data_IF_570107052532
#
_entry.id   IF_570107052532
#
_cell.length_a   1.000
_cell.length_b   1.000
_cell.length_c   1.000
_cell.angle_alpha   90.00
_cell.angle_beta   90.00
_cell.angle_gamma   90.00
#
_symmetry.space_group_name_H-M   'P 1'
#
loop_
_entity.id
_entity.type
_entity.pdbx_description
1 polymer ?
#
# COMPACT_ATOMS: atom_id res chain seq x y z
N UNK A 1 -55.47 -11.01 9.10
CA UNK A 1 -54.07 -11.81 8.74
C UNK A 1 -53.43 -11.08 8.39
N UNK A 2 -52.47 -9.69 8.71
CA UNK A 2 -51.70 -9.24 7.58
C UNK A 2 -50.12 -9.88 8.05
N UNK A 3 -49.10 -9.92 6.87
CA UNK A 3 -48.23 -10.60 6.69
C UNK A 3 -47.12 -9.59 6.32
N UNK A 4 -46.66 -9.05 7.50
CA UNK A 4 -45.63 -7.96 6.89
C UNK A 4 -44.04 -8.95 6.78
N UNK A 5 -44.01 -8.25 5.36
CA UNK A 5 -42.84 -8.73 4.73
C UNK A 5 -41.41 -8.17 5.24
N UNK A 6 -40.55 -8.67 5.84
CA UNK A 6 -39.22 -7.99 6.08
C UNK A 6 -38.42 -8.22 4.80
N UNK A 7 -38.49 -7.02 3.90
CA UNK A 7 -37.08 -6.44 2.88
C UNK A 7 -35.86 -6.69 3.61
N UNK A 8 -35.31 -7.50 3.57
CA UNK A 8 -33.67 -7.71 4.13
C UNK A 8 -32.96 -6.52 3.19
N UNK A 9 -32.81 -5.06 3.47
CA UNK A 9 -31.69 -4.74 2.80
C UNK A 9 -30.41 -5.53 2.80
N UNK A 10 -29.88 -6.04 1.73
CA UNK A 10 -28.87 -6.54 1.62
C UNK A 10 -27.56 -5.50 1.13
N UNK A 11 -26.50 -4.94 2.36
CA UNK A 11 -25.82 -4.41 2.09
C UNK A 11 -24.34 -4.98 1.55
N UNK A 12 -24.45 -3.82 -0.29
CA UNK A 12 -23.56 -4.89 -0.65
C UNK A 12 -21.72 -3.93 -0.13
N UNK A 13 -21.40 -4.86 0.61
CA UNK A 13 -20.40 -4.73 1.46
C UNK A 13 -19.17 -4.64 0.39
N UNK A 14 -18.55 -3.05 -0.10
CA UNK A 14 -17.96 -2.96 -0.64
C UNK A 14 -16.06 -3.76 -0.22
N UNK A 15 -15.58 -4.49 -0.55
CA UNK A 15 -14.63 -5.55 0.28
C UNK A 15 -13.03 -4.74 -0.80
N UNK A 16 -13.06 -4.02 -1.43
CA UNK A 16 -11.62 -3.14 -2.15
C UNK A 16 -11.69 -2.19 -1.47
N UNK A 17 -10.14 -1.69 -1.76
CA UNK A 17 -9.46 -0.59 -0.61
C UNK A 17 -8.78 0.18 -1.46
N UNK A 18 -8.32 1.51 -0.87
CA UNK A 18 -7.41 2.11 -1.46
C UNK A 18 -6.35 3.20 -0.62
N UNK A 19 -5.62 3.46 -0.80
CA UNK A 19 -4.50 4.80 -0.26
C UNK A 19 -5.38 6.06 -0.32
N UNK A 20 -5.62 6.59 0.52
CA UNK A 20 -6.66 7.39 0.37
C UNK A 20 -6.19 9.24 0.92
N UNK A 21 -5.57 9.25 2.13
CA UNK A 21 -4.81 10.00 2.24
C UNK A 21 -3.32 9.91 2.84
N UNK A 22 -2.65 10.66 3.17
CA UNK A 22 -1.12 10.94 3.69
C UNK A 22 -1.47 12.23 4.80
N UNK A 23 -0.67 11.34 6.56
CA UNK A 23 -0.41 12.35 7.82
C UNK A 23 0.70 12.93 7.80
N UNK A 24 1.35 13.46 7.99
CA UNK A 24 2.48 13.80 8.19
C UNK A 24 2.87 15.08 9.39
N UNK A 25 3.80 14.57 10.27
CA UNK A 25 3.99 14.92 11.75
C UNK A 25 2.69 15.31 12.43
N UNK A 26 1.53 15.02 12.10
CA UNK A 26 -0.05 14.54 12.95
C UNK A 26 -0.99 15.46 11.90
N UNK A 27 -0.68 15.91 10.69
CA UNK A 27 -0.96 17.24 9.90
C UNK A 27 -1.53 16.16 8.63
N UNK A 28 -3.19 15.97 8.92
CA UNK A 28 -3.55 15.71 7.24
C UNK A 28 -2.82 16.47 6.30
N UNK A 29 -2.74 16.02 5.15
CA UNK A 29 -2.59 16.47 4.07
C UNK A 29 -3.93 16.46 2.58
N UNK A 30 -5.14 15.87 3.58
CA UNK A 30 -6.33 15.93 2.76
C UNK A 30 -6.18 15.32 1.47
N UNK A 31 -7.47 14.77 1.24
CA UNK A 31 -8.30 13.31 0.29
C UNK A 31 -7.25 13.62 -0.68
N UNK A 32 -6.88 12.62 -1.21
CA UNK A 32 -6.07 12.06 -2.82
C UNK A 32 -5.02 13.77 -2.71
N UNK A 33 -4.28 14.56 -2.22
CA UNK A 33 -3.81 15.38 -2.37
C UNK A 33 -2.13 14.57 -2.34
N UNK A 34 -1.66 14.99 -3.69
CA UNK A 34 -0.41 14.82 -3.91
C UNK A 34 -0.19 12.96 -3.91
N UNK A 35 -1.13 12.34 -3.87
CA UNK A 35 -1.27 10.51 -4.19
C UNK A 35 -1.74 11.08 -5.87
N UNK A 36 -1.12 9.81 -6.36
CA UNK A 36 -1.77 9.18 -7.72
C UNK A 36 -2.69 8.44 -7.62
N UNK A 37 -3.97 8.79 -7.29
CA UNK A 37 -5.12 7.93 -6.83
C UNK A 37 -5.65 7.14 -7.82
N UNK A 38 -5.85 5.51 -8.03
CA UNK A 38 -6.27 5.27 -9.11
C UNK A 38 -7.94 5.18 -9.66
N UNK A 39 -8.31 5.21 -10.63
CA UNK A 39 -10.00 5.62 -10.87
C UNK A 39 -10.75 4.93 -10.33
N UNK A 40 -10.32 3.44 -9.85
CA UNK A 40 -11.03 2.68 -8.96
C UNK A 40 -10.40 1.80 -7.46
N UNK A 41 -11.29 1.12 -7.32
CA UNK A 41 -10.33 0.25 -6.36
C UNK A 41 -10.23 -0.89 -6.44
N UNK A 42 -10.20 -1.69 -7.63
CA UNK A 42 -9.61 -2.36 -8.19
C UNK A 42 -8.19 -3.01 -7.99
N UNK A 43 -7.76 -4.48 -7.52
CA UNK A 43 -6.47 -4.60 -7.31
C UNK A 43 -5.76 -4.88 -8.39
N UNK A 44 -4.32 -4.71 -8.83
CA UNK A 44 -3.28 -4.89 -9.64
C UNK A 44 -3.23 -6.60 -9.09
N UNK A 45 -3.04 -7.83 -10.44
CA UNK A 45 -2.92 -9.13 -9.70
C UNK A 45 -1.85 -9.19 -10.90
N UNK A 46 -1.70 -8.67 -12.32
CA UNK A 46 -0.48 -8.90 -13.00
C UNK A 46 0.97 -8.29 -12.42
N UNK A 47 1.58 -9.29 -11.74
CA UNK A 47 3.02 -8.87 -11.04
C UNK A 47 4.00 -8.12 -11.78
N UNK A 48 3.62 -9.09 -13.26
CA UNK A 48 4.94 -8.28 -14.30
C UNK A 48 4.05 -6.75 -14.90
N UNK A 49 2.62 -6.50 -14.40
CA UNK A 49 2.15 -5.13 -15.16
C UNK A 49 3.46 -3.92 -14.56
N UNK A 50 3.31 -2.79 -15.43
CA UNK A 50 3.67 -1.91 -15.17
C UNK A 50 3.33 -0.79 -13.76
N UNK A 51 1.43 -1.61 -13.45
CA UNK A 51 0.77 -0.75 -12.80
C UNK A 51 1.13 -1.32 -11.20
N UNK A 52 2.16 -2.30 -11.20
CA UNK A 52 2.70 -2.75 -9.91
C UNK A 52 3.33 -1.86 -9.21
N UNK A 53 3.94 -0.81 -10.00
CA UNK A 53 4.54 0.21 -9.12
C UNK A 53 3.77 1.34 -8.61
N UNK A 54 2.56 2.15 -8.82
CA UNK A 54 1.78 2.79 -8.36
C UNK A 54 0.16 2.93 -8.27
N UNK A 55 -0.11 1.74 -9.03
CA UNK A 55 -1.52 1.37 -9.53
C UNK A 55 -1.65 1.73 -10.73
N UNK A 56 -3.02 1.51 -11.73
CA UNK A 56 -3.64 2.30 -12.73
C UNK A 56 -3.71 3.59 -12.81
N UNK A 57 -3.18 4.40 -13.73
CA UNK A 57 -3.02 5.41 -13.81
C UNK A 57 -2.12 6.32 -13.15
N UNK A 58 -1.28 5.47 -11.92
CA UNK A 58 -0.10 5.89 -11.14
C UNK A 58 0.76 6.13 -11.56
N UNK A 59 1.34 5.59 -13.12
CA UNK A 59 2.74 6.30 -13.57
C UNK A 59 2.21 8.12 -13.88
N UNK A 60 1.31 8.68 -14.31
CA UNK A 60 1.23 10.02 -14.05
C UNK A 60 1.29 10.99 -13.18
N UNK A 61 2.02 11.86 -13.07
CA UNK A 61 2.51 12.53 -11.78
C UNK A 61 1.14 13.24 -11.42
N UNK A 62 1.09 13.60 -10.58
CA UNK A 62 -0.02 15.06 -9.96
C UNK A 62 0.72 16.44 -9.62
N UNK A 63 -0.06 16.92 -9.87
CA UNK A 63 0.48 18.47 -9.54
C UNK A 63 1.05 19.33 -7.92
N UNK A 64 1.19 18.08 -7.30
CA UNK A 64 1.64 18.72 -5.73
C UNK A 64 2.43 17.44 -5.10
N UNK A 65 3.17 18.01 -4.10
CA UNK A 65 3.86 17.09 -3.50
C UNK A 65 3.90 17.45 -2.09
N UNK A 66 4.25 16.67 -0.88
CA UNK A 66 3.95 16.87 0.53
C UNK A 66 5.28 17.23 0.68
N UNK A 67 5.48 17.55 1.47
CA UNK A 67 7.12 18.00 2.24
C UNK A 67 7.33 17.40 3.39
N UNK A 68 8.10 16.74 3.78
CA UNK A 68 8.36 15.38 4.60
C UNK A 68 9.71 16.30 5.20
N UNK A 69 10.06 15.64 6.63
CA UNK A 69 11.54 16.06 6.91
C UNK A 69 11.99 14.20 6.94
N UNK A 70 13.28 13.91 6.78
CA UNK A 70 13.94 12.74 7.24
C UNK A 70 13.71 12.16 8.67
N UNK A 71 13.39 11.27 9.08
CA UNK A 71 13.04 10.83 10.39
C UNK A 71 11.80 11.09 11.02
N UNK A 72 10.68 11.69 9.68
CA UNK A 72 9.40 12.12 10.47
C UNK A 72 8.73 10.75 10.30
N UNK A 73 7.86 10.74 11.19
CA UNK A 73 6.75 9.64 10.75
C UNK A 73 5.64 10.23 9.86
N UNK A 74 4.97 9.38 9.28
CA UNK A 74 4.42 9.58 8.26
C UNK A 74 2.90 8.05 8.19
N UNK A 75 1.70 9.18 8.23
CA UNK A 75 0.65 7.80 8.45
C UNK A 75 0.22 7.94 6.99
N UNK A 76 0.02 6.73 6.50
CA UNK A 76 -0.57 5.98 5.47
C UNK A 76 -2.15 5.53 5.72
N UNK A 77 -3.09 6.54 5.20
CA UNK A 77 -4.44 5.90 5.31
C UNK A 77 -5.20 5.61 3.92
N UNK A 78 -5.54 4.17 4.57
CA UNK A 78 -6.56 3.34 3.75
C UNK A 78 -8.05 3.65 4.38
N UNK A 79 -8.90 3.31 3.00
CA UNK A 79 -10.09 3.35 2.71
C UNK A 79 -10.94 2.65 2.02
N UNK A 80 -12.34 2.95 1.77
CA UNK A 80 -12.86 2.13 0.30
C UNK A 80 -13.14 3.18 -0.78
N UNK A 81 -12.83 4.35 -0.57
CA UNK A 81 -13.05 5.54 -1.21
C UNK A 81 -12.47 6.99 -0.60
N UNK A 82 -11.73 7.94 -1.20
CA UNK A 82 -11.01 9.11 -0.61
C UNK A 82 -12.18 10.31 -0.55
N UNK A 83 -13.55 10.35 -1.02
CA UNK A 83 -14.31 11.17 -0.62
C UNK A 83 -14.96 10.64 0.22
N UNK A 84 -14.53 9.76 1.21
CA UNK A 84 -15.22 8.96 2.56
C UNK A 84 -16.88 9.02 2.46
N UNK A 85 -17.29 8.60 1.41
CA UNK A 85 -18.74 8.12 0.88
C UNK A 85 -18.93 6.48 1.85
N UNK A 86 -17.25 5.57 1.62
CA UNK A 86 -17.25 5.18 2.38
C UNK A 86 -15.36 4.74 3.17
N UNK A 87 -16.00 4.73 4.78
CA UNK A 87 -15.03 4.90 5.19
C UNK A 87 -14.04 3.53 5.94
N UNK A 88 -14.71 1.97 5.31
CA UNK A 88 -14.11 1.07 6.30
C UNK A 88 -13.11 0.96 5.40
N UNK A 89 -11.70 0.66 6.08
CA UNK A 89 -10.51 0.71 5.93
C UNK A 89 -10.04 -0.85 4.94
N UNK A 90 -10.42 -1.78 5.44
CA UNK A 90 -10.08 -3.37 4.30
C UNK A 90 -11.31 -3.66 5.28
N UNK A 91 -11.45 -4.53 4.12
CA UNK A 91 -12.90 -5.78 3.93
C UNK A 91 -11.97 -7.10 4.85
N UNK A 92 -12.57 -8.06 6.08
CA UNK A 92 -12.31 -8.96 6.96
C UNK A 92 -11.74 -9.77 6.39
N UNK A 93 -12.26 -10.53 4.95
CA UNK A 93 -11.37 -11.33 4.14
C UNK A 93 -10.41 -10.65 3.54
N UNK A 94 -9.74 -9.89 3.41
CA UNK A 94 -8.58 -9.26 2.27
C UNK A 94 -7.51 -9.61 3.57
N UNK A 95 -7.20 -10.65 4.15
CA UNK A 95 -5.79 -11.27 4.95
C UNK A 95 -4.44 -11.09 3.90
N UNK A 96 -3.99 -10.18 4.62
CA UNK A 96 -2.21 -10.40 4.47
C UNK A 96 -1.12 -8.98 4.62
N UNK A 97 0.27 -9.42 4.32
CA UNK A 97 0.88 -8.06 4.62
C UNK A 97 1.23 -7.06 3.89
N UNK A 98 1.33 -6.14 4.49
CA UNK A 98 1.91 -4.73 3.86
C UNK A 98 3.20 -4.27 3.61
N UNK A 99 3.22 -3.51 2.70
CA UNK A 99 5.25 -2.81 2.88
C UNK A 99 4.92 -1.57 2.45
N UNK A 100 6.00 -0.61 2.77
CA UNK A 100 6.23 0.52 2.31
C UNK A 100 7.61 0.45 1.13
N UNK A 101 7.75 1.37 0.08
CA UNK A 101 8.78 1.44 -0.38
C UNK A 101 9.51 3.20 -0.95
N UNK A 102 10.34 3.71 -0.97
CA UNK A 102 10.65 4.72 -1.48
C UNK A 102 11.20 4.64 -2.94
N UNK A 103 11.11 5.50 -3.90
CA UNK A 103 12.10 5.65 -4.72
C UNK A 103 12.51 7.26 -5.16
N UNK A 104 13.47 7.57 -5.08
CA UNK A 104 14.16 9.15 -5.76
C UNK A 104 13.98 8.86 -7.05
N UNK A 105 13.49 10.55 -7.33
CA UNK A 105 13.58 10.70 -8.82
C UNK A 105 13.99 12.28 -8.79
N UNK A 106 14.63 12.68 -9.86
CA UNK A 106 14.49 13.74 -10.23
C UNK A 106 13.60 14.67 -9.98
N UNK A 107 12.17 14.89 -10.48
CA UNK A 107 11.20 15.38 -10.31
C UNK A 107 9.98 14.77 -10.69
N UNK A 108 9.21 14.49 -9.89
CA UNK A 108 7.88 14.31 -10.28
C UNK A 108 7.00 13.41 -11.63
N UNK A 109 7.63 13.98 -12.44
CA UNK A 109 7.59 13.80 -13.76
C UNK A 109 8.32 12.29 -13.96
N UNK A 110 9.33 12.02 -13.59
CA UNK A 110 9.96 10.93 -14.09
C UNK A 110 8.89 9.57 -13.71
N UNK A 111 9.33 8.63 -14.21
CA UNK A 111 8.63 7.19 -14.42
C UNK A 111 8.55 6.83 -13.39
N UNK A 112 7.49 5.84 -12.56
CA UNK A 112 7.15 5.71 -11.32
C UNK A 112 7.91 3.80 -11.29
N UNK A 113 7.48 2.94 -12.65
CA UNK A 113 7.80 1.82 -13.03
C UNK A 113 9.59 1.59 -13.41
N UNK A 114 10.33 0.55 -13.06
CA UNK A 114 11.28 0.09 -13.27
C UNK A 114 12.24 0.25 -12.13
N UNK A 115 13.46 0.26 -12.13
CA UNK A 115 14.30 0.59 -11.18
C UNK A 115 14.05 1.66 -10.07
N UNK A 116 14.96 1.29 -8.71
CA UNK A 116 15.17 2.81 -8.00
C UNK A 116 14.60 1.97 -6.80
N UNK A 117 13.41 1.24 -6.65
CA UNK A 117 12.69 0.93 -5.68
C UNK A 117 13.15 0.20 -4.75
N UNK A 118 13.41 1.22 -3.01
CA UNK A 118 14.06 0.28 -1.68
C UNK A 118 12.71 0.24 -1.09
N UNK A 119 12.59 -0.81 -0.26
CA UNK A 119 11.77 -1.24 1.20
C UNK A 119 12.41 -0.53 2.21
N UNK A 120 11.41 0.16 2.85
CA UNK A 120 11.57 1.26 4.17
C UNK A 120 11.14 0.59 5.59
N UNK A 121 9.74 -0.39 5.39
CA UNK A 121 9.33 -0.88 6.11
C UNK A 121 8.38 -1.71 5.08
N UNK A 122 7.98 -2.64 6.43
CA UNK A 122 6.95 -3.98 5.81
C UNK A 122 6.19 -4.45 7.50
N UNK A 123 4.93 -5.21 7.13
CA UNK A 123 4.62 -6.27 8.06
C UNK A 123 3.63 -7.23 8.14
N UNK A 124 4.21 -8.43 8.27
CA UNK A 124 3.57 -10.03 7.55
C UNK A 124 2.95 -10.71 8.83
N UNK A 125 2.64 -11.77 8.88
CA UNK A 125 2.13 -12.50 10.01
C UNK A 125 2.88 -12.38 11.57
N UNK A 126 2.34 -11.93 12.70
CA UNK A 126 2.94 -11.61 13.99
C UNK A 126 1.71 -11.91 14.36
N UNK A 127 1.82 -12.32 15.80
CA UNK A 127 1.68 -12.36 17.05
C UNK A 127 -0.14 -12.60 16.65
N UNK A 128 -0.54 -14.00 15.64
CA UNK A 128 -1.66 -14.82 15.53
C UNK A 128 -2.39 -13.73 14.42
N UNK A 129 -1.73 -12.55 13.95
CA UNK A 129 -2.69 -11.68 13.05
C UNK A 129 -1.74 -11.03 11.49
N UNK A 130 -2.12 -10.88 10.53
CA UNK A 130 -1.79 -10.55 9.28
C UNK A 130 -1.68 -8.23 9.68
N UNK A 131 -1.17 -8.16 8.73
CA UNK A 131 -1.16 -6.72 8.71
C UNK A 131 -2.36 -5.83 8.66
N UNK A 132 -3.16 -6.70 7.74
CA UNK A 132 -4.97 -6.15 7.26
C UNK A 132 -5.06 -6.15 8.82
N UNK A 133 -5.08 -7.20 9.81
CA UNK A 133 -5.89 -7.06 11.12
C UNK A 133 -5.68 -5.91 12.04
N UNK A 134 -4.45 -5.51 12.29
CA UNK A 134 -3.81 -4.83 12.94
C UNK A 134 -4.17 -3.02 12.16
N UNK A 135 -4.08 -3.23 10.79
CA UNK A 135 -4.61 -1.58 10.07
C UNK A 135 -5.56 -1.58 10.19
N UNK A 136 -6.72 -2.84 9.96
CA UNK A 136 -8.26 -1.99 10.96
C UNK A 136 -8.62 -1.65 12.09
N UNK A 137 -7.83 -2.23 13.15
CA UNK A 137 -7.98 -2.56 14.25
C UNK A 137 -7.33 -0.51 14.70
N UNK A 138 -6.55 -0.30 13.69
CA UNK A 138 -5.56 1.17 13.83
C UNK A 138 -6.70 2.10 13.10
N UNK A 139 -7.78 1.67 12.38
CA UNK A 139 -8.74 2.63 11.62
C UNK A 139 -8.01 3.02 10.30
N UNK A 140 -7.71 1.79 9.27
CA UNK A 140 -6.61 2.16 8.11
C UNK A 140 -5.40 2.94 8.51
N UNK A 141 -4.99 3.49 9.43
CA UNK A 141 -4.10 4.24 9.83
C UNK A 141 -2.51 3.22 9.80
N UNK A 142 -1.51 3.22 8.73
CA UNK A 142 -0.24 2.96 8.61
C UNK A 142 0.78 4.09 9.06
N UNK A 143 0.92 3.50 10.08
CA UNK A 143 2.52 4.62 10.43
C UNK A 143 3.52 3.96 9.86
N UNK A 144 4.41 4.56 9.59
CA UNK A 144 5.68 4.59 8.88
C UNK A 144 6.53 5.62 9.11
N UNK A 145 8.39 5.75 9.39
CA UNK A 145 8.97 6.66 9.67
C UNK A 145 10.04 6.53 8.70
N UNK A 146 9.83 7.89 7.83
CA UNK A 146 10.57 8.06 6.88
C UNK A 146 12.31 7.84 7.47
N UNK A 147 13.21 7.33 6.60
CA UNK A 147 14.44 7.04 7.38
C UNK A 147 15.08 8.01 7.52
N UNK A 148 16.12 8.05 8.30
CA UNK A 148 16.63 9.65 8.56
C UNK A 148 18.23 10.06 8.17
N UNK A 149 18.39 9.09 7.31
CA UNK A 149 19.64 9.27 7.23
C UNK A 149 19.71 9.13 5.24
N UNK A 150 18.40 9.48 4.61
CA UNK A 150 17.78 9.71 3.33
C UNK A 150 18.73 10.55 2.50
N UNK A 151 19.01 11.25 1.58
CA UNK A 151 19.17 12.34 0.75
C UNK A 151 17.81 13.10 0.62
N UNK A 152 17.79 13.95 0.90
CA UNK A 152 16.88 15.58 0.86
C UNK A 152 16.67 15.17 -0.50
N UNK A 153 15.61 15.22 -1.45
CA UNK A 153 15.00 15.17 -2.87
C UNK A 153 13.72 15.06 -3.14
N UNK A 154 13.62 14.84 -4.42
CA UNK A 154 12.08 14.23 -4.85
C UNK A 154 12.06 12.58 -4.56
N UNK A 155 10.95 12.22 -3.50
CA UNK A 155 10.76 10.60 -3.92
C UNK A 155 9.11 10.29 -4.37
N UNK A 156 8.81 9.31 -4.44
CA UNK A 156 8.00 8.40 -4.71
C UNK A 156 7.86 7.21 -3.50
N UNK A 157 6.96 7.52 -2.61
CA UNK A 157 6.17 6.76 -1.39
C UNK A 157 5.46 5.32 -2.16
N UNK A 158 5.27 4.42 -1.83
CA UNK A 158 4.58 3.16 -2.13
C UNK A 158 3.76 2.78 -1.54
N UNK A 159 2.82 2.64 -0.95
CA UNK A 159 2.19 1.97 0.36
C UNK A 159 1.97 0.41 -0.51
N UNK A 160 1.89 -0.95 0.01
CA UNK A 160 1.16 -2.06 -0.86
C UNK A 160 0.25 -2.71 0.77
N UNK A 161 -0.45 -3.07 -0.03
CA UNK A 161 -1.37 -4.40 1.05
C UNK A 161 -1.88 -5.46 -0.51
N UNK A 162 -1.74 -6.87 0.06
CA UNK A 162 -1.54 -8.14 -0.55
C UNK A 162 -2.46 -8.62 -0.04
N UNK A 163 -3.75 -8.81 -0.62
CA UNK A 163 -4.72 -9.68 -0.13
C UNK A 163 -4.69 -11.35 -0.44
N UNK A 164 -4.63 -12.29 0.28
CA UNK A 164 -3.99 -13.37 0.11
C UNK A 164 -5.22 -14.19 -0.13
N UNK A 165 -7.12 -13.82 0.10
CA UNK A 165 -8.00 -14.54 -0.17
C UNK A 165 -8.27 -15.38 -1.34
N UNK A 166 -7.47 -15.25 -2.67
CA UNK A 166 -7.82 -16.11 -3.86
C UNK A 166 -6.12 -16.18 -3.78
N UNK A 167 -5.23 -16.48 -3.39
CA UNK A 167 -3.58 -16.23 -3.42
C UNK A 167 -2.95 -18.22 -3.59
N UNK A 168 -4.34 -19.02 -3.30
CA UNK A 168 -4.19 -20.15 -3.46
C UNK A 168 -3.85 -20.64 -5.32
N UNK A 169 -4.34 -19.60 -5.78
CA UNK A 169 -4.29 -19.88 -7.17
C UNK A 169 -3.10 -19.08 -8.27
N UNK A 170 -2.34 -19.51 -8.40
CA UNK A 170 -1.15 -18.51 -9.09
C UNK A 170 -1.76 -17.49 -10.06
N UNK A 171 -1.31 -16.34 -9.84
CA UNK A 171 -2.16 -15.32 -10.36
C UNK A 171 -3.11 -14.83 -9.46
N UNK A 172 -3.73 -15.35 -8.42
CA UNK A 172 -5.03 -14.64 -8.03
C UNK A 172 -5.05 -13.78 -6.78
N UNK A 173 -3.41 -13.76 -6.34
CA UNK A 173 -3.40 -12.83 -5.25
C UNK A 173 -3.27 -10.95 -5.39
N UNK A 174 -3.94 -10.51 -4.87
CA UNK A 174 -4.48 -9.33 -4.92
C UNK A 174 -3.84 -8.23 -4.16
N UNK A 175 -3.04 -7.24 -5.01
CA UNK A 175 -2.29 -5.79 -4.73
C UNK A 175 -2.75 -4.74 -4.91
N UNK A 176 -3.16 -4.03 -3.45
CA UNK A 176 -3.86 -2.72 -3.24
C UNK A 176 -2.28 -1.57 -3.52
N UNK A 177 -2.40 -1.27 -4.16
CA UNK A 177 -1.10 0.20 -4.59
C UNK A 177 -1.52 1.32 -4.54
N UNK A 178 -0.68 2.28 -3.86
CA UNK A 178 -1.01 3.77 -3.87
C UNK A 178 0.52 4.33 -3.92
N UNK A 179 0.61 5.46 -4.49
CA UNK A 179 1.71 6.47 -4.33
C UNK A 179 1.65 7.88 -3.96
N UNK A 180 2.61 8.08 -3.52
CA UNK A 180 2.70 9.26 -2.97
C UNK A 180 3.73 10.25 -3.11
N UNK A 181 3.64 11.57 -3.56
CA UNK A 181 4.71 12.44 -4.00
C UNK A 181 5.30 12.97 -3.02
N UNK A 182 6.44 13.26 -2.61
CA UNK A 182 7.59 13.39 -1.88
C UNK A 182 8.53 14.12 -1.86
N UNK A 183 8.81 15.68 -1.19
CA UNK A 183 9.72 15.85 -1.20
C UNK A 183 10.10 15.96 -0.09
N UNK A 184 11.46 15.21 0.13
CA UNK A 184 12.12 15.44 1.39
C UNK A 184 13.28 16.17 2.28
N UNK A 185 12.84 16.52 3.17
CA UNK A 185 13.80 17.54 3.69
C UNK A 185 14.77 16.72 4.05
N UNK A 186 16.98 16.97 4.35
CA UNK A 186 17.44 16.62 5.28
C UNK A 186 18.63 17.32 5.85
N UNK A 187 18.68 17.39 6.74
CA UNK A 187 19.96 18.43 7.29
C UNK A 187 21.44 17.27 7.37
N UNK A 188 21.34 16.49 6.32
CA UNK A 188 23.09 15.80 6.08
C UNK A 188 22.93 14.40 5.98
N UNK A 189 21.78 13.60 5.72
CA UNK A 189 21.62 12.44 5.55
C UNK A 189 21.98 12.16 3.84
N UNK A 190 22.73 11.72 3.40
CA UNK A 190 23.62 10.98 2.13
C UNK A 190 22.90 9.63 1.25
N UNK A 191 22.54 8.69 2.48
CA UNK A 191 21.77 7.47 1.87
C UNK A 191 21.33 7.36 0.42
N UNK A 192 21.83 6.36 -0.08
CA UNK A 192 21.21 6.19 -1.39
C UNK A 192 21.07 4.49 -1.64
N UNK A 193 19.93 3.96 -0.90
CA UNK A 193 20.14 2.53 -0.92
C UNK A 193 19.67 1.92 -2.06
N UNK A 194 20.46 0.61 -2.37
CA UNK A 194 20.52 -0.10 -3.47
C UNK A 194 18.87 -0.52 -3.70
N UNK A 195 18.13 -0.14 -4.86
CA UNK A 195 16.78 -0.48 -5.35
C UNK A 195 16.74 -1.74 -6.08
N UNK A 196 15.50 -2.59 -5.97
CA UNK A 196 14.92 -3.09 -6.58
C UNK A 196 14.16 -2.46 -7.94
N UNK A 197 13.20 -2.97 -8.76
CA UNK A 197 12.77 -3.05 -9.50
C UNK A 197 11.57 -3.48 -9.38
N UNK A 198 10.14 -2.35 -9.94
CA UNK A 198 8.61 -2.76 -9.57
C UNK A 198 8.26 -2.48 -11.42
N UNK A 199 7.90 -3.00 -11.61
CA UNK A 199 7.43 -4.94 -11.15
C UNK A 199 9.05 -5.68 -11.33
N UNK A 200 9.27 -6.62 -11.05
CA UNK A 200 10.30 -7.35 -11.18
C UNK A 200 11.21 -7.49 -9.68
N UNK A 201 10.46 -7.12 -8.32
CA UNK A 201 10.99 -7.39 -6.78
C UNK A 201 10.38 -8.71 -6.53
N UNK A 202 9.28 -8.72 -7.20
CA UNK A 202 8.51 -10.43 -6.46
C UNK A 202 8.01 -11.02 -8.15
N UNK A 203 7.09 -12.44 -7.99
CA UNK A 203 7.24 -13.70 -8.83
C UNK A 203 5.89 -14.00 -8.35
N UNK A 204 4.81 -14.46 -9.35
CA UNK A 204 3.56 -15.27 -9.02
C UNK A 204 3.85 -16.29 -8.42
N UNK A 205 5.18 -16.99 -8.15
CA UNK A 205 5.28 -18.23 -7.21
C UNK A 205 6.10 -18.04 -6.13
N UNK A 206 6.13 -16.90 -5.74
CA UNK A 206 6.93 -16.71 -4.85
C UNK A 206 5.69 -17.09 -3.46
N UNK A 207 6.63 -18.01 -2.41
CA UNK A 207 5.59 -18.54 -1.67
C UNK A 207 4.65 -17.24 -0.53
N UNK A 208 5.02 -16.47 -0.29
CA UNK A 208 4.14 -14.94 0.32
C UNK A 208 3.13 -14.57 -1.19
N UNK A 209 3.40 -14.80 -2.38
CA UNK A 209 2.10 -14.33 -3.86
C UNK A 209 1.61 -15.78 -3.58
N UNK A 210 1.50 -16.60 -4.03
CA UNK A 210 1.08 -18.03 -4.03
C UNK A 210 1.32 -18.42 -2.68
N UNK A 211 0.58 -18.38 -2.36
CA UNK A 211 -0.33 -18.79 -0.70
C UNK A 211 -1.67 -19.07 -0.61
N UNK A 212 -1.54 -20.83 0.10
CA UNK A 212 -3.18 -21.13 0.27
C UNK A 212 -2.89 -20.83 2.05
N UNK A 213 -3.95 -19.60 1.72
CA UNK A 213 -4.51 -18.70 3.19
C UNK A 213 -5.86 -19.70 4.14
N UNK A 214 -6.49 -20.12 3.08
CA UNK A 214 -7.44 -21.25 3.24
C UNK A 214 -7.17 -21.97 4.41
N UNK A 215 -6.37 -22.99 4.29
CA UNK A 215 -5.57 -23.83 4.91
C UNK A 215 -4.39 -23.40 5.59
N UNK A 216 -4.17 -22.45 5.74
CA UNK A 216 -2.91 -21.68 6.43
C UNK A 216 -3.40 -20.43 6.99
N UNK A 217 -4.18 -20.57 7.59
CA UNK A 217 -4.94 -18.62 8.25
C UNK A 217 -3.91 -18.32 9.01
N UNK A 218 -3.20 -19.17 9.84
CA UNK A 218 -2.21 -18.84 10.90
C UNK A 218 -1.11 -19.19 10.94
N UNK A 219 -0.19 -18.80 9.59
CA UNK A 219 0.89 -19.81 9.78
C UNK A 219 2.01 -19.71 10.32
N UNK A 220 2.92 -20.36 10.94
CA UNK A 220 4.12 -20.16 11.75
C UNK A 220 4.75 -19.45 11.45
N UNK A 221 5.09 -19.19 9.88
CA UNK A 221 5.97 -17.98 8.89
C UNK A 221 5.35 -17.57 8.02
N UNK A 222 5.85 -16.10 7.78
CA UNK A 222 4.93 -15.87 6.26
C UNK A 222 6.41 -15.52 5.74
N UNK A 223 6.46 -15.85 4.17
CA UNK A 223 7.70 -15.28 3.63
C UNK A 223 7.10 -13.72 2.96
N UNK A 224 7.81 -12.34 3.46
CA UNK A 224 6.90 -11.64 2.84
C UNK A 224 7.42 -11.28 1.25
N UNK A 225 6.71 -10.91 0.37
CA UNK A 225 7.52 -10.54 -1.00
C UNK A 225 8.55 -9.36 -1.05
N UNK A 226 9.53 -9.75 -1.51
CA UNK A 226 10.77 -8.33 -2.09
C UNK A 226 11.62 -8.28 -1.48
N UNK A 227 12.59 -7.15 -1.12
CA UNK A 227 14.18 -7.45 -0.61
C UNK A 227 13.55 -7.07 1.15
N UNK A 228 14.41 -7.16 1.84
CA UNK A 228 14.31 -6.45 3.19
C UNK A 228 14.52 -4.93 3.62
N UNK A 229 13.78 -4.19 4.47
CA UNK A 229 13.61 -3.34 4.60
C UNK A 229 15.68 -3.16 4.55
N UNK A 230 15.99 -1.78 4.24
CA UNK A 230 17.05 -1.00 4.02
C UNK A 230 17.36 -0.52 5.70
#
# INVERSE_FOLDING_TARGET
LQALGFLGLMSSTNAHHMLTNIIVGGVDQGDGNSMRVPPNTDPVVNVQSTDMACNVNGLNPVRKGVSIDAGQPVTLQWRTWPDGSQNAPIADSHQGPCAVYMKSVNSFADQANGPGWFKIWHDGFRNGEFCTERLRASGGKMTVTIPKDLAGGYYLIRAEHLALHQAQNIGGAQWYIGCVQAKVYSTGGNARPQGVSIPGHTNANHPGVHFDYWNNMKPTSYSIPGPAPY
#
